data_IF_333217508933
#
_entry.id   IF_333217508933
#
_cell.length_a   1.000
_cell.length_b   1.000
_cell.length_c   1.000
_cell.angle_alpha   90.00
_cell.angle_beta   90.00
_cell.angle_gamma   90.00
#
_symmetry.space_group_name_H-M   'P 1'
#
loop_
_entity.id
_entity.type
_entity.pdbx_description
1 polymer ?
#
# COMPACT_ATOMS: atom_id res chain seq x y z
N UNK A 1 -12.04 -20.63 21.03
CA UNK A 1 -10.31 -20.43 20.81
C UNK A 1 -9.79 -20.27 19.44
N UNK A 2 -9.43 -18.93 19.90
CA UNK A 2 -8.76 -18.13 18.46
C UNK A 2 -8.05 -17.08 18.63
N UNK A 3 -6.80 -17.26 18.75
CA UNK A 3 -6.00 -16.13 19.53
C UNK A 3 -5.13 -15.78 18.01
N UNK A 4 -5.41 -14.42 17.99
CA UNK A 4 -4.88 -13.43 16.81
C UNK A 4 -3.62 -13.48 17.29
N UNK A 5 -2.68 -13.80 16.87
CA UNK A 5 -1.20 -13.30 17.01
C UNK A 5 -0.68 -12.24 16.22
N UNK A 6 -1.20 -11.31 16.80
CA UNK A 6 -0.19 -9.69 15.79
C UNK A 6 1.26 -9.40 16.81
N UNK A 7 1.52 -10.63 17.30
CA UNK A 7 2.43 -10.59 18.58
C UNK A 7 2.41 -10.14 19.40
N UNK A 8 2.66 -10.85 20.81
CA UNK A 8 1.74 -10.72 22.20
C UNK A 8 2.19 -9.31 22.86
N UNK A 9 3.29 -8.42 22.17
CA UNK A 9 3.55 -7.31 22.85
C UNK A 9 3.71 -6.27 21.72
N UNK A 10 2.57 -5.43 21.16
CA UNK A 10 2.89 -4.53 20.08
C UNK A 10 3.18 -3.09 21.38
N UNK A 11 4.09 -2.57 21.50
CA UNK A 11 4.27 -1.31 22.19
C UNK A 11 3.58 -0.06 21.34
N UNK A 12 2.82 -0.25 20.70
CA UNK A 12 2.32 0.96 19.85
C UNK A 12 1.34 2.10 20.88
N UNK A 13 0.92 2.18 21.80
CA UNK A 13 -0.03 2.94 22.53
C UNK A 13 0.18 4.02 21.84
N UNK A 14 -0.90 4.69 21.60
CA UNK A 14 -1.09 6.27 21.12
C UNK A 14 -0.76 6.70 21.85
N UNK A 15 0.35 8.11 21.25
CA UNK A 15 0.89 9.34 21.76
C UNK A 15 0.48 10.36 20.89
N UNK A 16 -0.25 11.06 21.40
CA UNK A 16 -1.24 12.32 19.89
C UNK A 16 -0.46 12.80 19.49
N UNK A 17 -1.17 13.91 18.59
CA UNK A 17 -1.17 15.51 18.07
C UNK A 17 0.13 15.37 16.83
N UNK A 18 -0.74 15.62 15.33
CA UNK A 18 -0.89 16.84 14.92
C UNK A 18 0.70 17.01 13.46
N UNK A 19 0.99 16.16 12.82
CA UNK A 19 1.19 16.64 11.54
C UNK A 19 0.96 15.80 10.36
N UNK A 20 0.07 15.77 9.39
CA UNK A 20 -0.50 15.01 8.79
C UNK A 20 0.92 14.38 7.63
N UNK A 21 1.57 15.77 7.71
CA UNK A 21 2.59 15.81 6.89
C UNK A 21 3.75 15.09 6.47
N UNK A 22 3.79 13.80 7.23
CA UNK A 22 4.95 13.27 7.66
C UNK A 22 4.19 11.66 7.47
N UNK A 23 2.75 11.26 6.58
CA UNK A 23 2.86 10.27 6.27
C UNK A 23 2.88 9.77 4.79
N UNK A 24 3.41 8.43 4.68
CA UNK A 24 2.73 7.87 3.18
C UNK A 24 1.71 8.49 2.40
N UNK A 25 0.47 7.90 3.44
CA UNK A 25 -1.16 8.29 2.90
C UNK A 25 -0.95 10.27 2.59
N UNK A 26 -0.45 11.06 3.16
CA UNK A 26 -0.33 12.46 3.43
C UNK A 26 0.01 12.57 2.21
N UNK A 27 1.72 12.25 1.77
CA UNK A 27 2.47 12.80 0.67
C UNK A 27 1.76 12.23 -0.89
N UNK A 28 1.07 10.56 -0.64
CA UNK A 28 0.41 10.17 -1.70
C UNK A 28 -0.36 11.40 -2.34
N UNK A 29 -1.44 11.49 -0.96
CA UNK A 29 -2.08 12.92 -1.79
C UNK A 29 -2.05 13.91 -1.97
N UNK A 30 -0.70 14.71 -1.60
CA UNK A 30 -0.04 15.70 -1.93
C UNK A 30 0.09 15.40 -3.22
N UNK A 31 0.93 14.24 -3.87
CA UNK A 31 2.07 14.11 -5.20
C UNK A 31 0.73 13.86 -5.82
N UNK A 32 -0.46 13.52 -5.74
CA UNK A 32 -1.68 12.86 -6.64
C UNK A 32 -2.61 14.47 -7.15
N UNK A 33 -2.73 15.01 -6.35
CA UNK A 33 -3.68 16.64 -6.70
C UNK A 33 -2.41 17.21 -7.43
N UNK A 34 -0.83 17.24 -6.66
CA UNK A 34 0.16 18.05 -7.98
C UNK A 34 -0.17 17.40 -9.54
N UNK A 35 -0.61 16.23 -9.54
CA UNK A 35 -0.20 15.28 -10.87
C UNK A 35 -1.67 15.81 -11.87
N UNK A 36 -2.92 15.66 -10.96
CA UNK A 36 -3.85 16.06 -11.80
C UNK A 36 -3.93 15.22 -12.60
N UNK A 37 -4.25 15.83 -14.32
CA UNK A 37 -4.75 15.10 -15.46
C UNK A 37 -3.40 14.38 -16.03
N UNK A 38 -1.97 14.53 -15.52
CA UNK A 38 -1.14 13.52 -16.05
C UNK A 38 -1.15 12.14 -15.53
N UNK A 39 -0.52 11.26 -17.02
CA UNK A 39 -0.46 9.95 -16.35
C UNK A 39 0.40 9.63 -15.22
N UNK A 40 -0.20 8.62 -14.17
CA UNK A 40 0.56 8.57 -13.09
C UNK A 40 1.28 7.04 -12.89
N UNK A 41 0.15 6.18 -13.68
CA UNK A 41 0.63 4.55 -13.93
C UNK A 41 0.88 4.16 -15.44
N UNK A 42 1.57 3.84 -16.04
CA UNK A 42 1.91 2.96 -17.29
C UNK A 42 1.99 1.61 -17.15
N UNK A 43 1.48 0.42 -17.89
CA UNK A 43 1.34 -0.60 -18.15
C UNK A 43 1.29 -0.78 -19.53
N UNK A 44 1.68 -1.88 -20.21
CA UNK A 44 1.96 -1.72 -21.59
C UNK A 44 0.21 -1.91 -22.29
N UNK A 45 -0.77 -2.13 -21.44
CA UNK A 45 -1.91 -2.36 -21.91
C UNK A 45 -3.30 -1.00 -21.33
N UNK A 46 -2.28 -0.82 -20.22
CA UNK A 46 -3.46 0.41 -19.49
C UNK A 46 -2.18 1.96 -18.83
N UNK A 47 -2.90 3.12 -19.33
CA UNK A 47 -2.23 4.46 -18.28
C UNK A 47 -3.90 4.88 -17.57
N UNK A 48 -2.84 5.45 -16.81
CA UNK A 48 -4.16 5.82 -15.66
C UNK A 48 -3.68 7.13 -15.06
N UNK A 49 -4.35 8.31 -14.79
CA UNK A 49 -3.80 9.97 -13.91
C UNK A 49 -4.25 9.74 -13.16
N UNK A 50 -3.01 10.77 -12.32
CA UNK A 50 -3.04 10.82 -11.07
C UNK A 50 -4.83 11.34 -10.55
N UNK A 51 -5.68 12.23 -10.93
CA UNK A 51 -6.33 12.38 -10.71
C UNK A 51 -7.51 11.14 -10.95
N UNK A 52 -7.86 10.06 -11.48
CA UNK A 52 -8.11 8.37 -11.67
C UNK A 52 -7.85 7.73 -10.52
N UNK A 53 -6.50 8.16 -10.36
CA UNK A 53 -5.51 6.86 -9.13
C UNK A 53 -6.24 7.42 -7.96
N UNK A 54 -5.69 8.85 -7.42
CA UNK A 54 -6.72 8.94 -6.22
C UNK A 54 -7.87 9.04 -5.83
N UNK A 55 -9.05 9.30 -7.06
CA UNK A 55 -10.35 8.53 -6.84
C UNK A 55 -10.48 7.11 -6.39
N UNK A 56 -9.78 6.53 -7.14
CA UNK A 56 -10.20 4.68 -6.82
C UNK A 56 -9.48 4.16 -6.03
N UNK A 57 -8.07 5.18 -5.14
CA UNK A 57 -7.60 4.99 -4.42
C UNK A 57 -8.02 5.05 -2.92
N UNK A 58 -8.78 6.31 -3.21
CA UNK A 58 -10.25 6.79 -2.01
C UNK A 58 -11.21 5.93 -1.97
N UNK A 59 -11.56 5.35 -2.65
CA UNK A 59 -12.99 4.28 -3.52
C UNK A 59 -12.30 3.10 -2.46
N UNK A 60 -11.24 2.65 -2.65
CA UNK A 60 -10.55 1.25 -2.49
C UNK A 60 -10.86 1.25 -0.61
N UNK A 61 -9.98 2.85 -0.16
CA UNK A 61 -9.59 3.21 0.82
C UNK A 61 -10.86 2.63 2.31
N UNK A 62 -11.90 3.09 1.81
CA UNK A 62 -13.60 3.06 2.07
C UNK A 62 -13.92 2.06 2.06
N UNK A 63 -13.97 0.99 1.05
CA UNK A 63 -14.40 0.01 1.14
C UNK A 63 -13.44 -1.45 2.73
N UNK A 64 -11.63 -0.88 2.00
CA UNK A 64 -11.47 -1.94 3.03
C UNK A 64 -11.78 -1.30 4.73
N UNK A 65 -12.39 -0.32 5.09
CA UNK A 65 -12.70 0.30 5.77
C UNK A 65 -13.62 -0.29 6.01
N UNK A 66 -14.92 -0.42 5.75
CA UNK A 66 -16.13 -1.31 5.51
C UNK A 66 -16.13 -2.87 5.50
N UNK A 67 -15.11 -3.72 5.23
CA UNK A 67 -15.18 -4.82 5.36
C UNK A 67 -13.93 -5.88 5.91
N UNK A 68 -13.01 -4.67 6.72
CA UNK A 68 -12.06 -5.21 7.31
C UNK A 68 -12.49 -4.83 9.05
N UNK A 69 -11.99 -5.80 9.82
CA UNK A 69 -12.55 -5.74 10.91
C UNK A 69 -11.24 -4.85 11.43
N UNK A 70 -11.80 -3.86 12.61
CA UNK A 70 -10.85 -3.04 13.10
C UNK A 70 -9.75 -3.22 13.60
N UNK A 71 -8.19 -2.74 13.24
CA UNK A 71 -6.82 -3.00 13.53
C UNK A 71 -6.24 -4.06 12.89
N UNK A 72 -6.69 -4.47 11.87
CA UNK A 72 -6.34 -6.08 11.48
C UNK A 72 -5.73 -5.26 10.44
N UNK A 73 -4.48 -5.81 9.77
CA UNK A 73 -3.20 -5.74 9.22
C UNK A 73 -4.08 -6.27 7.67
N UNK A 74 -3.87 -5.24 6.48
CA UNK A 74 -4.80 -5.90 5.29
C UNK A 74 -3.80 -6.49 3.81
N UNK A 75 -3.12 -7.92 3.81
CA UNK A 75 -2.90 -7.99 2.88
C UNK A 75 -3.18 -8.17 1.27
N UNK A 76 -2.26 -7.47 0.89
CA UNK A 76 -2.64 -7.22 -0.47
C UNK A 76 -1.48 -8.10 -1.66
N UNK A 77 -2.52 -9.14 -2.90
CA UNK A 77 -0.93 -9.96 -3.79
C UNK A 77 -0.84 -9.03 -4.33
N UNK A 78 0.93 -9.27 -4.54
CA UNK A 78 1.24 -7.88 -5.67
C UNK A 78 1.97 -8.30 -6.96
N UNK A 79 1.14 -8.22 -7.71
CA UNK A 79 1.82 -8.49 -9.40
C UNK A 79 1.80 -6.65 -10.07
N UNK A 80 2.45 -6.81 -11.09
CA UNK A 80 2.84 -5.49 -12.07
C UNK A 80 1.97 -5.56 -12.66
N UNK A 81 0.49 -4.78 -11.86
CA UNK A 81 -0.39 -4.16 -12.26
C UNK A 81 -0.94 -3.06 -12.05
N UNK A 82 -1.32 -2.69 -12.08
CA UNK A 82 -2.24 -1.26 -12.33
C UNK A 82 -3.13 -1.21 -10.51
N UNK A 83 -3.56 -2.35 -10.55
CA UNK A 83 -4.68 -2.73 -8.97
C UNK A 83 -4.06 -2.90 -8.06
N UNK A 84 -2.82 -3.84 -8.30
CA UNK A 84 -1.84 -4.01 -7.28
C UNK A 84 -1.13 -2.60 -6.52
N UNK A 85 -1.01 -1.59 -6.87
CA UNK A 85 -0.29 -0.20 -6.89
C UNK A 85 -1.38 0.55 -5.91
N UNK A 86 -2.63 0.25 -6.84
CA UNK A 86 -4.01 1.32 -6.61
C UNK A 86 -4.40 0.42 -4.82
N UNK A 87 -4.41 -0.72 -4.81
CA UNK A 87 -4.03 -1.32 -4.13
C UNK A 87 -3.50 -0.91 -2.26
N UNK A 88 -2.03 -1.42 -2.56
CA UNK A 88 -1.12 -1.02 -1.50
C UNK A 88 -1.28 0.60 -1.01
N UNK A 89 -1.47 1.59 -1.89
CA UNK A 89 -1.83 2.66 -1.31
C UNK A 89 -3.15 3.19 -1.12
N UNK A 90 -4.42 2.58 -1.34
CA UNK A 90 -5.32 2.19 -0.61
C UNK A 90 -5.62 2.16 0.63
N UNK A 91 -4.32 0.68 1.24
CA UNK A 91 -4.72 0.13 2.19
C UNK A 91 -3.93 1.36 3.04
N UNK A 92 -2.61 1.88 2.99
CA UNK A 92 -1.82 3.00 3.34
C UNK A 92 -2.87 4.14 3.91
N UNK A 93 -4.00 4.24 2.91
CA UNK A 93 -4.73 5.78 3.12
C UNK A 93 -5.65 5.13 4.22
N UNK A 94 -6.29 4.08 4.11
CA UNK A 94 -7.37 3.42 5.36
C UNK A 94 -6.30 3.46 6.47
N UNK A 95 -5.28 3.78 6.73
CA UNK A 95 -4.28 4.13 7.70
C UNK A 95 -4.43 2.16 8.60
N UNK A 96 -4.74 1.10 7.88
CA UNK A 96 -4.13 -0.10 7.70
C UNK A 96 -2.79 -0.36 7.72
N UNK A 97 -2.26 -1.61 8.18
CA UNK A 97 -0.92 -2.28 8.28
C UNK A 97 -0.53 -2.74 7.08
N UNK A 98 -0.16 -2.57 5.73
CA UNK A 98 -0.18 -3.60 4.41
C UNK A 98 0.88 -4.84 4.80
N UNK A 99 0.23 -5.89 4.95
CA UNK A 99 1.03 -7.27 4.38
C UNK A 99 1.30 -7.51 2.62
N UNK A 100 2.32 -7.56 2.30
CA UNK A 100 2.54 -7.88 0.52
C UNK A 100 2.69 -9.60 0.56
N UNK A 101 1.62 -9.85 -0.11
CA UNK A 101 1.84 -11.55 -0.32
C UNK A 101 2.59 -11.54 -1.72
N UNK A 102 3.10 -13.08 -2.46
CA UNK A 102 3.71 -13.13 -3.09
C UNK A 102 2.81 -14.10 -3.79
N UNK A 103 1.69 -13.70 -4.96
CA UNK A 103 0.73 -14.97 -5.33
C UNK A 103 1.58 -15.81 -6.11
N UNK A 104 3.01 -15.70 -6.46
CA UNK A 104 3.63 -17.38 -6.75
C UNK A 104 4.16 -18.08 -5.71
N UNK A 105 4.29 -17.73 -4.49
CA UNK A 105 4.64 -18.53 -2.97
C UNK A 105 3.78 -19.74 -3.07
N UNK A 106 4.61 -21.23 -3.05
CA UNK A 106 3.30 -22.53 -2.81
C UNK A 106 2.34 -21.42 -1.70
N UNK A 107 1.07 -22.36 -1.74
CA UNK A 107 0.00 -22.41 -1.36
C UNK A 107 0.03 -22.30 0.63
N UNK A 108 0.93 -23.09 0.98
CA UNK A 108 1.32 -23.76 2.05
C UNK A 108 1.95 -22.20 3.20
N UNK A 109 3.51 -21.50 2.30
CA UNK A 109 3.86 -20.45 2.25
C UNK A 109 2.84 -19.34 2.66
N UNK A 110 1.92 -19.14 1.62
CA UNK A 110 1.02 -17.96 1.54
C UNK A 110 -0.10 -17.73 2.81
N UNK A 111 -0.49 -19.12 3.11
CA UNK A 111 -1.27 -19.45 3.99
C UNK A 111 -0.84 -18.90 5.50
N UNK A 112 0.51 -19.94 5.74
CA UNK A 112 1.57 -19.65 6.58
C UNK A 112 1.52 -17.81 7.14
N UNK A 113 1.81 -17.28 6.09
CA UNK A 113 2.25 -15.56 6.33
C UNK A 113 0.51 -15.05 6.61
N UNK A 114 -0.19 -15.41 6.24
CA UNK A 114 -1.48 -14.56 6.38
C UNK A 114 -2.27 -15.13 7.80
N UNK A 115 -2.05 -16.32 8.18
CA UNK A 115 -1.94 -16.89 9.62
C UNK A 115 -1.03 -15.86 10.42
N UNK A 116 0.13 -16.13 10.28
CA UNK A 116 0.89 -15.39 11.02
C UNK A 116 0.96 -13.85 11.36
N UNK A 117 0.44 -13.03 10.23
CA UNK A 117 -0.14 -11.61 10.05
C UNK A 117 -1.10 -11.38 10.61
N UNK A 118 -2.72 -12.44 10.80
CA UNK A 118 -4.27 -12.17 10.91
C UNK A 118 -4.58 -11.01 10.04
N UNK A 119 -3.62 -11.36 8.92
CA UNK A 119 -4.27 -10.08 7.93
C UNK A 119 -5.58 -10.44 6.74
N UNK A 120 -6.37 -9.34 6.89
CA UNK A 120 -7.55 -9.47 5.86
C UNK A 120 -6.95 -9.55 4.46
N UNK A 121 -6.96 -10.49 3.76
CA UNK A 121 -6.58 -10.94 2.66
C UNK A 121 -7.82 -10.17 1.74
N UNK A 122 -7.23 -8.62 0.94
CA UNK A 122 -8.04 -7.85 0.18
C UNK A 122 -7.99 -9.21 -1.19
N UNK A 123 -9.27 -9.42 -1.60
CA UNK A 123 -9.72 -10.14 -2.81
C UNK A 123 -9.71 -9.17 -4.27
N UNK A 124 -9.57 -9.69 -5.67
CA UNK A 124 -10.55 -9.08 -6.37
C UNK A 124 -12.09 -8.93 -6.38
N UNK A 125 -13.25 -9.40 -5.76
CA UNK A 125 -14.20 -9.29 -5.33
C UNK A 125 -14.19 -7.89 -4.72
N UNK A 126 -13.46 -7.27 -3.32
CA UNK A 126 -13.15 -5.97 -2.78
C UNK A 126 -13.02 -5.34 -3.73
N UNK A 127 -11.61 -5.41 -5.03
CA UNK A 127 -11.25 -4.41 -5.37
C UNK A 127 -12.67 -3.82 -6.90
N UNK A 128 -13.50 -5.15 -7.10
CA UNK A 128 -14.08 -5.32 -8.41
C UNK A 128 -15.95 -4.76 -7.39
N UNK A 129 -16.12 -4.67 -6.46
CA UNK A 129 -17.37 -3.97 -5.65
C UNK A 129 -17.01 -2.73 -5.43
N UNK A 130 -16.27 -1.42 -6.18
CA UNK A 130 -16.52 -0.30 -6.45
C UNK A 130 -17.15 -0.05 -7.17
N UNK A 131 -18.28 0.02 -6.88
CA UNK A 131 -19.12 1.30 -7.82
C UNK A 131 -18.76 2.20 -7.53
N UNK A 132 -18.45 3.50 -8.42
CA UNK A 132 -18.09 4.81 -7.82
C UNK A 132 -19.11 5.32 -6.87
N UNK A 133 -18.56 5.22 -5.66
CA UNK A 133 -19.11 6.27 -4.78
C UNK A 133 -19.14 7.65 -5.27
N UNK A 134 -20.53 8.08 -4.63
CA UNK A 134 -20.78 9.68 -5.59
C UNK A 134 -20.53 10.28 -4.78
N UNK A 135 -19.75 11.19 -5.34
CA UNK A 135 -18.74 12.17 -4.83
C UNK A 135 -18.56 13.01 -3.73
N UNK A 136 -20.21 12.74 -3.06
CA UNK A 136 -20.63 13.39 -1.51
C UNK A 136 -19.88 12.26 -0.65
N UNK A 137 -18.91 11.60 -0.43
CA UNK A 137 -18.65 10.86 -0.24
C UNK A 137 -18.00 10.90 1.69
N UNK A 138 -18.82 10.30 2.55
CA UNK A 138 -18.42 10.62 3.87
C UNK A 138 -16.70 10.65 3.74
N UNK A 139 -16.08 11.68 4.71
CA UNK A 139 -14.32 11.32 4.79
C UNK A 139 -14.30 10.64 5.80
N UNK A 140 -13.09 9.71 5.81
CA UNK A 140 -12.53 8.87 6.84
C UNK A 140 -11.16 9.66 7.27
N UNK A 141 -10.61 9.06 8.50
CA UNK A 141 -10.17 9.21 9.37
C UNK A 141 -8.56 9.34 9.01
N UNK A 142 -7.76 10.76 8.40
CA UNK A 142 -6.23 10.63 8.35
C UNK A 142 -5.43 9.77 9.12
N UNK A 143 -4.45 8.71 9.02
CA UNK A 143 -3.92 8.38 9.51
C UNK A 143 -2.63 9.40 10.47
N UNK A 144 -1.71 8.59 11.37
CA UNK A 144 -1.04 9.26 12.13
C UNK A 144 0.27 8.95 11.65
N UNK A 145 1.62 9.96 11.57
CA UNK A 145 3.08 9.36 10.88
C UNK A 145 3.41 8.36 11.97
N UNK A 146 2.93 7.86 13.34
CA UNK A 146 3.67 6.71 14.30
C UNK A 146 2.89 5.62 13.82
N UNK A 147 1.42 5.50 13.33
CA UNK A 147 0.47 4.85 13.01
C UNK A 147 1.01 3.37 12.40
N UNK A 148 1.08 2.11 12.41
CA UNK A 148 1.28 0.88 11.78
C UNK A 148 1.40 1.34 9.91
N UNK A 149 1.84 0.84 9.29
CA UNK A 149 1.80 1.29 7.72
C UNK A 149 2.27 0.05 6.84
N UNK A 150 3.59 -0.69 7.50
CA UNK A 150 3.60 -2.17 6.83
C UNK A 150 4.02 -3.34 7.64
N UNK A 151 3.79 -4.45 7.61
CA UNK A 151 4.04 -5.63 8.60
C UNK A 151 5.07 -5.83 7.59
N UNK A 152 6.32 -6.70 7.92
CA UNK A 152 7.42 -7.34 6.69
C UNK A 152 7.65 -8.39 7.54
N UNK A 153 7.43 -9.73 6.76
CA UNK A 153 8.43 -10.98 7.63
C UNK A 153 9.85 -11.27 7.21
N UNK A 154 10.78 -11.64 8.10
CA UNK A 154 12.13 -11.78 7.75
C UNK A 154 11.98 -13.25 8.24
N UNK A 155 13.48 -13.88 7.66
CA UNK A 155 13.57 -14.94 8.04
C UNK A 155 14.40 -14.97 9.42
N UNK A 156 13.18 -15.18 10.17
CA UNK A 156 14.42 -15.36 11.47
C UNK A 156 15.33 -16.46 11.94
N UNK A 157 16.97 -16.95 12.12
CA UNK A 157 17.38 -17.32 12.59
C UNK A 157 17.17 -18.34 13.02
N UNK A 158 16.13 -18.25 14.10
CA UNK A 158 15.57 -18.97 14.90
C UNK A 158 14.48 -20.23 13.98
N UNK A 159 14.32 -19.79 13.04
CA UNK A 159 13.11 -20.88 12.48
C UNK A 159 11.53 -20.46 11.88
N UNK A 160 11.81 -18.47 13.45
CA UNK A 160 10.29 -18.51 13.30
C UNK A 160 10.44 -17.19 12.85
N UNK A 161 9.37 -17.08 12.03
CA UNK A 161 9.52 -15.13 11.23
C UNK A 161 9.56 -14.41 12.17
N UNK A 162 9.99 -13.56 11.98
CA UNK A 162 10.01 -12.18 12.84
C UNK A 162 8.91 -10.84 11.59
N UNK A 163 7.61 -10.71 12.18
CA UNK A 163 7.19 -9.45 12.09
C UNK A 163 7.95 -8.15 12.17
N UNK A 164 8.05 -7.46 10.88
CA UNK A 164 8.90 -5.96 10.93
C UNK A 164 7.80 -4.62 10.87
N UNK A 165 7.11 -4.16 11.96
CA UNK A 165 6.14 -3.26 11.37
C UNK A 165 6.76 -1.73 11.30
N UNK A 166 6.75 -1.13 10.48
CA UNK A 166 7.13 -0.23 9.83
C UNK A 166 5.93 1.32 9.84
N UNK A 167 6.32 2.54 10.23
CA UNK A 167 5.32 3.17 10.93
C UNK A 167 4.84 4.11 9.31
N UNK A 168 4.01 4.94 9.36
CA UNK A 168 3.36 5.12 8.53
C UNK A 168 4.74 6.58 7.69
N UNK A 169 5.35 7.41 8.75
CA UNK A 169 6.20 7.65 8.48
C UNK A 169 7.77 7.15 7.92
N UNK A 170 7.82 5.83 7.93
CA UNK A 170 9.15 5.20 7.43
C UNK A 170 9.18 5.11 6.09
N UNK A 171 8.20 4.95 4.76
CA UNK A 171 8.09 4.69 3.72
C UNK A 171 8.35 6.23 3.18
N UNK A 172 8.36 7.31 3.56
CA UNK A 172 8.58 8.75 3.46
C UNK A 172 9.98 8.88 3.29
N UNK A 173 10.77 8.56 4.42
CA UNK A 173 12.24 8.70 4.62
C UNK A 173 13.24 7.58 3.78
N UNK A 174 12.52 6.70 3.00
CA UNK A 174 13.57 5.85 2.70
C UNK A 174 12.97 5.85 1.04
N UNK A 175 12.39 6.80 0.08
CA UNK A 175 12.36 6.97 -0.92
C UNK A 175 13.18 7.78 -1.22
N UNK A 176 14.53 6.98 -2.15
CA UNK A 176 15.71 7.48 -2.80
C UNK A 176 14.84 8.66 -3.64
N UNK A 177 15.75 10.16 -3.30
CA UNK A 177 14.97 10.99 -4.76
C UNK A 177 15.69 10.21 -5.89
N UNK A 178 14.86 9.79 -6.93
CA UNK A 178 15.47 9.32 -8.26
C UNK A 178 15.54 10.13 -9.00
N UNK A 179 17.13 10.80 -8.63
CA UNK A 179 17.85 11.83 -9.66
C UNK A 179 17.64 10.70 -11.23
N UNK A 180 16.86 11.66 -12.17
CA UNK A 180 16.98 11.22 -13.50
C UNK A 180 18.62 10.96 -13.90
N UNK A 181 18.69 9.92 -14.18
CA UNK A 181 20.11 9.28 -15.34
C UNK A 181 20.10 8.67 -16.39
N UNK A 182 19.94 9.64 -17.27
CA UNK A 182 19.63 9.67 -18.68
C UNK A 182 20.93 8.13 -19.34
N UNK A 183 19.94 8.01 -20.46
CA UNK A 183 20.44 6.52 -21.05
C UNK A 183 22.00 6.30 -21.49
N UNK A 184 22.37 4.37 -21.02
CA UNK A 184 23.08 4.54 -22.40
C UNK A 184 22.37 2.83 -23.36
N UNK A 185 22.27 3.04 -24.23
CA UNK A 185 21.86 1.78 -24.85
C UNK A 185 23.01 0.92 -25.07
N UNK A 186 22.12 -0.15 -24.59
CA UNK A 186 21.52 -1.28 -25.45
C UNK A 186 20.35 -2.48 -25.16
N UNK A 187 19.63 -2.92 -26.07
CA UNK A 187 18.28 -3.52 -26.06
C UNK A 187 18.47 -4.96 -26.56
N UNK A 188 17.51 -5.61 -26.63
CA UNK A 188 16.68 -6.31 -25.64
C UNK A 188 16.61 -7.70 -24.56
N UNK A 189 15.68 -7.35 -23.94
CA UNK A 189 14.41 -8.37 -23.69
C UNK A 189 13.86 -8.51 -22.26
N UNK A 190 12.71 -8.44 -21.94
CA UNK A 190 12.21 -8.69 -21.06
C UNK A 190 10.88 -7.69 -20.09
N UNK A 191 9.82 -7.12 -20.48
CA UNK A 191 8.96 -6.05 -19.99
C UNK A 191 9.26 -5.24 -18.67
N UNK A 192 9.12 -4.32 -18.67
CA UNK A 192 9.57 -3.79 -17.74
C UNK A 192 8.47 -2.46 -17.72
N UNK A 193 7.97 -2.45 -16.33
CA UNK A 193 7.16 -1.23 -15.94
C UNK A 193 7.95 0.08 -15.51
N UNK A 194 8.16 0.60 -16.32
CA UNK A 194 9.01 2.27 -16.55
C UNK A 194 8.48 3.14 -15.32
N UNK A 195 8.68 3.72 -14.16
CA UNK A 195 8.58 5.08 -13.98
C UNK A 195 9.31 6.12 -14.56
N UNK A 196 7.83 6.88 -15.42
CA UNK A 196 7.87 7.86 -15.78
C UNK A 196 8.41 9.26 -15.06
N UNK A 197 9.58 9.23 -15.40
CA UNK A 197 10.55 10.48 -14.48
C UNK A 197 10.16 11.87 -15.43
N UNK A 198 9.60 12.83 -14.79
CA UNK A 198 10.10 14.15 -14.77
C UNK A 198 9.92 15.37 -13.65
N UNK A 199 11.17 16.18 -13.59
CA UNK A 199 10.88 17.22 -13.15
C UNK A 199 12.77 17.77 -13.49
N UNK A 200 12.84 18.98 -14.05
CA UNK A 200 13.93 19.51 -14.33
C UNK A 200 12.73 21.18 -14.60
N UNK A 201 13.04 21.65 -13.59
CA UNK A 201 12.23 23.48 -13.55
C UNK A 201 10.80 23.79 -14.54
#
# INVERSE_FOLDING_TARGET
MTGARYLDHSPFATAGSSESAGTVAARWRAIARSGGDSAAIRTPEQSITFAQAAARVDDLARAILDTTPTDNPVAVEIESDVDSVLSMLAVWCAGRPLVLVDPFLPEDRRANILELSGAHLLTPATVGQLAPLDQAATPYAEPAPDDPAVLLFTSGSTGTPKGVVLAQRTPVNHIPRVAHRERRDHQPRHSRVHPAALITT
#
